data_IF_917076398466
#
_entry.id   IF_917076398466
#
_cell.length_a   1.000
_cell.length_b   1.000
_cell.length_c   1.000
_cell.angle_alpha   90.00
_cell.angle_beta   90.00
_cell.angle_gamma   90.00
#
_symmetry.space_group_name_H-M   'P 1'
#
loop_
_entity.id
_entity.type
_entity.pdbx_description
1 polymer ?
#
# COMPACT_ATOMS: atom_id res chain seq x y z
N UNK A 1 2.97 4.60 -0.31
CA UNK A 1 2.81 5.86 -1.37
C UNK A 1 4.57 5.37 -2.28
N UNK A 2 4.33 5.44 -3.69
CA UNK A 2 5.67 5.23 -4.47
C UNK A 2 7.09 5.89 -3.50
N UNK A 3 7.03 6.82 -3.51
CA UNK A 3 7.74 7.91 -3.28
C UNK A 3 8.53 7.80 -1.71
N UNK A 4 7.88 6.88 -0.76
CA UNK A 4 8.48 6.18 0.33
C UNK A 4 8.04 5.13 0.84
N UNK A 5 8.63 4.20 -0.35
CA UNK A 5 8.89 3.18 -0.86
C UNK A 5 8.08 1.87 0.20
N UNK A 6 6.60 2.48 0.16
CA UNK A 6 5.86 1.62 0.75
C UNK A 6 4.65 1.26 0.42
N UNK A 7 3.66 0.65 0.88
CA UNK A 7 2.08 0.21 0.54
C UNK A 7 1.14 0.61 1.01
N UNK A 8 0.30 1.54 0.67
CA UNK A 8 -0.48 2.72 1.54
C UNK A 8 -1.80 1.22 1.41
N UNK A 9 -2.45 1.43 2.81
CA UNK A 9 -3.69 1.06 2.49
C UNK A 9 -5.21 1.96 2.99
N UNK A 10 -6.18 1.96 2.26
CA UNK A 10 -7.07 2.14 2.63
C UNK A 10 -8.46 1.42 3.24
N UNK A 11 -9.06 1.45 4.53
CA UNK A 11 -10.68 0.96 4.37
C UNK A 11 -11.74 1.78 3.85
N UNK A 12 -12.39 0.68 2.04
CA UNK A 12 -13.27 1.94 1.68
C UNK A 12 -14.75 2.00 2.75
N UNK A 13 -14.77 1.23 3.91
CA UNK A 13 -16.23 1.78 4.51
C UNK A 13 -15.96 2.82 5.56
N UNK A 14 -14.30 3.47 5.56
CA UNK A 14 -14.25 4.62 6.09
C UNK A 14 -14.31 6.21 5.17
N UNK A 15 -14.45 7.07 5.84
CA UNK A 15 -14.35 7.97 4.70
C UNK A 15 -12.95 8.25 4.02
N UNK A 16 -12.57 9.16 3.10
CA UNK A 16 -11.31 9.16 2.04
C UNK A 16 -10.32 10.09 2.91
N UNK A 17 -9.91 9.82 4.34
CA UNK A 17 -9.05 11.34 4.30
C UNK A 17 -7.75 11.25 4.84
N UNK A 18 -7.02 11.76 4.81
CA UNK A 18 -5.48 11.63 5.73
C UNK A 18 -5.84 10.74 6.88
N UNK A 19 -6.06 11.04 8.35
CA UNK A 19 -6.21 9.82 8.98
C UNK A 19 -6.72 8.82 9.30
N UNK A 20 -7.55 8.07 7.82
CA UNK A 20 -7.98 6.82 7.53
C UNK A 20 -6.68 6.10 6.34
N UNK A 21 -5.83 6.50 6.08
CA UNK A 21 -4.72 5.87 5.39
C UNK A 21 -3.86 5.27 6.35
N UNK A 22 -3.32 4.24 5.99
CA UNK A 22 -2.22 3.27 6.81
C UNK A 22 -1.35 3.22 5.66
N UNK A 23 -0.02 2.20 6.14
CA UNK A 23 1.06 1.77 5.43
C UNK A 23 1.42 0.14 5.82
N UNK A 24 0.95 -0.63 4.82
CA UNK A 24 0.94 -2.18 5.40
C UNK A 24 2.31 -2.59 5.26
N UNK A 25 3.27 -1.88 4.68
CA UNK A 25 4.67 -2.40 4.00
C UNK A 25 5.40 -1.11 3.83
N UNK A 26 6.62 -1.35 4.35
CA UNK A 26 7.66 0.00 3.83
C UNK A 26 9.10 -0.84 3.90
N UNK A 27 9.84 -0.40 2.73
CA UNK A 27 11.24 -1.00 2.78
C UNK A 27 11.79 -0.62 1.23
N UNK A 28 12.95 0.41 1.54
CA UNK A 28 14.27 1.31 1.11
C UNK A 28 14.49 -0.12 0.09
N UNK A 29 14.48 -1.04 0.49
CA UNK A 29 15.21 -2.18 -0.31
C UNK A 29 14.57 -2.43 -1.27
N UNK A 30 13.10 -3.74 -0.71
CA UNK A 30 12.34 -4.43 -1.72
C UNK A 30 11.41 -3.26 -1.80
N UNK A 31 10.81 -2.50 -2.25
CA UNK A 31 10.01 -1.86 -2.50
C UNK A 31 9.96 -0.55 -3.18
N UNK A 32 11.15 -0.84 -3.60
CA UNK A 32 11.89 0.87 -4.16
C UNK A 32 11.10 1.31 -5.58
N UNK A 33 10.30 0.71 -6.14
CA UNK A 33 9.10 0.99 -6.81
C UNK A 33 8.42 -0.26 -7.31
N UNK A 34 7.58 -0.28 -6.29
CA UNK A 34 5.99 -0.94 -6.48
C UNK A 34 5.36 -0.54 -7.55
N UNK A 35 5.35 -0.96 -9.02
CA UNK A 35 4.92 -0.71 -10.40
C UNK A 35 3.61 -1.49 -10.17
N UNK A 36 2.96 -2.83 -9.74
CA UNK A 36 1.94 -2.98 -9.89
C UNK A 36 1.43 -3.81 -8.26
N UNK A 37 0.02 -3.84 -8.29
CA UNK A 37 -0.72 -4.34 -6.95
C UNK A 37 -1.83 -4.97 -7.46
N UNK A 38 -1.93 -6.37 -6.86
CA UNK A 38 -2.96 -7.08 -7.17
C UNK A 38 -3.89 -8.31 -5.98
N UNK A 39 -4.76 -8.25 -5.81
CA UNK A 39 -5.29 -9.41 -5.07
C UNK A 39 -6.26 -10.33 -5.44
N UNK A 40 -5.93 -11.41 -5.44
CA UNK A 40 -6.22 -12.50 -5.65
C UNK A 40 -7.47 -13.32 -5.45
N UNK A 41 -8.19 -14.24 -6.33
CA UNK A 41 -9.87 -14.47 -5.39
C UNK A 41 -9.75 -15.50 -5.41
N UNK A 42 -8.98 -16.06 -4.23
CA UNK A 42 -8.52 -17.22 -3.14
C UNK A 42 -9.42 -17.09 -1.99
N UNK A 43 -10.46 -18.02 -1.38
CA UNK A 43 -10.86 -17.82 0.00
C UNK A 43 -9.98 -17.44 1.06
N UNK A 44 -9.60 -17.31 1.00
CA UNK A 44 -8.03 -15.98 1.66
C UNK A 44 -7.30 -15.63 0.54
N UNK A 45 -7.51 -14.43 0.95
CA UNK A 45 -7.21 -13.62 -0.33
C UNK A 45 -5.64 -12.66 -0.19
N UNK A 46 -4.79 -13.45 -1.04
CA UNK A 46 -3.46 -12.55 -1.03
C UNK A 46 -3.13 -11.18 -1.82
N UNK A 47 -2.33 -10.52 -1.43
CA UNK A 47 -2.19 -9.23 -1.90
C UNK A 47 -0.74 -9.23 -2.26
N UNK A 48 -0.50 -9.24 -4.16
CA UNK A 48 0.57 -9.70 -4.63
C UNK A 48 1.23 -8.32 -5.29
N UNK A 49 2.60 -8.27 -5.05
CA UNK A 49 3.29 -6.62 -5.49
C UNK A 49 4.61 -6.95 -6.05
N UNK A 50 4.53 -6.26 -7.69
CA UNK A 50 5.54 -6.14 -8.47
C UNK A 50 6.49 -5.31 -7.87
N UNK A 51 7.54 -5.31 -7.45
CA UNK A 51 8.46 -4.08 -7.50
C UNK A 51 10.24 -4.10 -8.36
N UNK A 52 10.44 -3.33 -8.67
CA UNK A 52 11.69 -3.21 -9.51
C UNK A 52 12.64 -2.07 -9.08
N UNK A 53 13.56 -1.70 -10.01
CA UNK A 53 14.23 -0.60 -9.65
C UNK A 53 14.42 0.37 -11.37
N UNK A 54 13.12 0.31 -11.92
CA UNK A 54 12.74 1.26 -13.15
C UNK A 54 13.17 2.86 -12.91
N UNK A 55 13.08 3.05 -11.80
CA UNK A 55 13.78 5.28 -12.12
C UNK A 55 15.08 4.75 -12.06
N UNK A 56 16.03 3.76 -11.31
CA UNK A 56 17.30 3.09 -11.58
C UNK A 56 17.42 3.05 -13.40
N UNK A 57 16.87 2.32 -14.14
CA UNK A 57 16.52 1.99 -14.70
C UNK A 57 16.62 3.55 -16.45
N UNK A 58 15.89 4.32 -15.81
CA UNK A 58 15.60 5.02 -17.25
C UNK A 58 17.06 6.53 -16.73
N UNK A 59 18.36 6.12 -15.74
CA UNK A 59 19.05 6.72 -15.17
C UNK A 59 20.09 6.58 -15.89
N UNK A 60 20.57 5.04 -15.32
CA UNK A 60 21.59 4.43 -15.02
C UNK A 60 21.62 3.15 -15.64
N UNK A 61 22.46 2.02 -15.88
CA UNK A 61 22.19 0.05 -16.42
C UNK A 61 22.18 -0.18 -15.26
N UNK A 62 20.97 -1.30 -14.64
CA UNK A 62 20.61 -2.32 -14.09
C UNK A 62 21.77 -3.29 -13.36
N UNK A 63 22.29 -3.36 -12.28
CA UNK A 63 23.49 -3.75 -11.90
C UNK A 63 23.10 -5.52 -12.00
N UNK A 64 23.70 -6.39 -12.59
CA UNK A 64 23.24 -7.43 -13.04
C UNK A 64 23.07 -8.11 -11.61
N UNK A 65 24.78 -8.16 -10.87
CA UNK A 65 24.78 -8.91 -9.26
C UNK A 65 23.85 -8.60 -8.29
N UNK A 66 22.81 -7.69 -8.58
CA UNK A 66 21.64 -7.66 -7.80
C UNK A 66 20.12 -7.67 -7.96
N UNK A 67 19.32 -8.40 -6.53
CA UNK A 67 18.11 -8.56 -7.30
C UNK A 67 17.58 -7.08 -7.98
N UNK A 68 17.07 -6.85 -9.26
CA UNK A 68 16.14 -5.47 -9.37
C UNK A 68 14.82 -6.21 -9.82
N UNK A 69 14.36 -7.39 -9.52
CA UNK A 69 12.61 -7.09 -10.00
C UNK A 69 12.69 -8.20 -8.29
N UNK A 70 11.13 -8.27 -8.13
CA UNK A 70 11.06 -9.31 -6.90
C UNK A 70 9.10 -9.18 -7.36
N UNK A 71 8.88 -10.52 -6.87
CA UNK A 71 7.35 -10.52 -6.50
C UNK A 71 7.30 -11.03 -5.30
N UNK A 72 6.36 -10.28 -4.38
CA UNK A 72 5.87 -10.75 -2.63
C UNK A 72 4.64 -10.89 -2.82
N UNK A 73 4.40 -11.43 -2.13
CA UNK A 73 2.33 -11.64 -1.15
C UNK A 73 2.80 -11.76 0.07
N UNK A 74 1.63 -11.37 0.36
CA UNK A 74 1.07 -11.84 1.71
C UNK A 74 -0.11 -11.94 1.88
N UNK A 75 -0.68 -12.75 3.16
CA UNK A 75 -2.18 -12.37 3.39
C UNK A 75 -3.17 -10.84 3.48
N UNK A 76 -3.75 -10.69 3.30
CA UNK A 76 -4.60 -9.13 2.96
C UNK A 76 -5.06 -8.94 4.17
N UNK A 77 -5.19 -9.84 5.40
CA UNK A 77 -5.92 -9.47 6.73
C UNK A 77 -4.92 -9.52 7.61
N UNK A 78 -3.52 -10.43 7.55
CA UNK A 78 -2.71 -10.09 8.26
C UNK A 78 -2.40 -8.78 7.97
N UNK A 79 -1.64 -8.47 6.24
CA UNK A 79 -1.27 -7.31 5.88
C UNK A 79 -2.02 -5.76 6.68
N UNK A 80 -2.91 -5.74 7.14
CA UNK A 80 -3.75 -4.60 7.53
C UNK A 80 -4.24 -4.76 8.95
N UNK A 81 -4.11 -6.37 9.62
CA UNK A 81 -3.70 -6.16 11.18
C UNK A 81 -3.36 -5.38 11.83
N UNK A 82 -3.60 -4.83 12.80
CA UNK A 82 -3.37 -3.48 13.56
C UNK A 82 -3.29 -2.39 12.70
N UNK A 83 -3.58 -1.72 11.98
CA UNK A 83 -4.05 -0.79 10.98
C UNK A 83 -4.81 -0.17 11.27
N UNK A 84 -4.96 1.18 10.49
CA UNK A 84 -6.20 1.92 10.40
C UNK A 84 -7.07 1.04 8.75
N UNK A 85 -6.63 0.50 8.71
CA UNK A 85 -7.26 -0.16 7.29
C UNK A 85 -8.21 -1.74 8.12
N UNK A 86 -7.18 -2.13 9.30
CA UNK A 86 -8.90 -3.10 9.49
C UNK A 86 -9.76 -2.82 9.60
N UNK A 87 -10.80 -3.55 9.35
CA UNK A 87 -12.33 -2.92 9.62
C UNK A 87 -12.67 -3.17 10.91
N UNK A 88 -11.78 -3.78 11.72
CA UNK A 88 -12.39 -3.76 13.27
C UNK A 88 -12.14 -2.68 14.14
N UNK A 89 -10.51 -2.08 13.07
CA UNK A 89 -10.19 -0.50 13.81
C UNK A 89 -11.30 0.53 13.66
N UNK A 90 -11.62 0.98 15.16
CA UNK A 90 -13.10 1.86 15.54
C UNK A 90 -12.02 3.19 15.91
N UNK A 91 -11.40 4.08 15.21
CA UNK A 91 -11.11 5.30 15.53
C UNK A 91 -12.37 6.44 15.55
N UNK A 92 -12.69 6.63 17.00
CA UNK A 92 -13.75 7.60 17.24
C UNK A 92 -13.52 9.10 16.54
N UNK A 93 -12.27 9.39 15.77
CA UNK A 93 -11.77 10.48 15.35
C UNK A 93 -12.18 10.36 13.62
N UNK A 94 -12.69 9.10 13.35
CA UNK A 94 -12.44 8.79 11.69
C UNK A 94 -13.67 9.03 11.66
N UNK A 95 -15.48 9.21 12.28
CA UNK A 95 -16.54 9.41 11.97
C UNK A 95 -17.30 10.94 12.41
N UNK A 96 -16.48 11.68 11.01
CA UNK A 96 -17.24 12.92 11.04
C UNK A 96 -17.94 13.19 9.71
N UNK A 97 -19.48 13.18 10.11
CA UNK A 97 -20.04 13.39 8.89
C UNK A 97 -20.04 14.99 8.75
N UNK A 98 -19.14 14.97 7.61
CA UNK A 98 -19.25 16.18 7.03
C UNK A 98 -20.28 16.91 6.26
N UNK A 99 -20.96 17.90 6.68
CA UNK A 99 -22.43 18.21 5.69
C UNK A 99 -21.79 18.91 4.57
N UNK A 100 -21.55 17.84 3.94
CA UNK A 100 -21.94 19.18 2.05
C UNK A 100 -21.17 20.14 1.81
N UNK A 101 -19.63 19.69 0.92
CA UNK A 101 -18.81 20.60 0.67
C UNK A 101 -17.83 20.28 1.47
N UNK A 102 -16.85 19.79 1.34
CA UNK A 102 -15.43 20.20 1.43
C UNK A 102 -14.32 19.60 0.70
N UNK A 103 -13.91 19.67 -0.33
CA UNK A 103 -12.59 19.46 -1.01
C UNK A 103 -11.87 18.55 -1.29
N UNK A 104 -11.61 17.63 -2.12
CA UNK A 104 -10.73 16.35 -2.32
C UNK A 104 -9.41 16.55 -2.31
N UNK A 105 -8.96 17.32 -1.96
CA UNK A 105 -7.21 17.48 -2.19
C UNK A 105 -6.36 17.71 -0.63
#
# INVERSE_FOLDING_TARGET
MVTRDSIGCWDSGKPYKRNNLGVVAQSSETLVFPNDIKIDQEERQSVWVLSNKLPFYLYETLDKNKVNFRIMSAYTDEAIEGTICDPKSSSFDTYVEYGGEEDCY
#
